data_IF_989034716890
#
_entry.id   IF_989034716890
#
_cell.length_a   1.000
_cell.length_b   1.000
_cell.length_c   1.000
_cell.angle_alpha   90.00
_cell.angle_beta   90.00
_cell.angle_gamma   90.00
#
_symmetry.space_group_name_H-M   'P 1'
#
loop_
_entity.id
_entity.type
_entity.pdbx_description
1 polymer ?
#
# COMPACT_ATOMS: atom_id res chain seq x y z
N UNK A 1 4.39 -3.51 11.11
CA UNK A 1 4.65 -2.67 9.82
C UNK A 1 5.84 -2.88 9.24
N UNK A 2 5.80 -1.90 8.31
CA UNK A 2 7.29 -2.33 7.38
C UNK A 2 8.45 -1.96 7.83
N UNK A 3 8.22 -0.77 8.75
CA UNK A 3 9.47 0.25 8.77
C UNK A 3 9.67 0.32 10.53
N UNK A 4 9.16 -0.16 11.40
CA UNK A 4 9.48 0.13 12.65
C UNK A 4 10.57 -0.87 12.69
N UNK A 5 12.02 -0.27 13.52
CA UNK A 5 12.86 -0.48 14.09
C UNK A 5 12.73 -1.84 14.77
N UNK A 6 13.30 -3.02 14.55
CA UNK A 6 13.49 -3.92 15.40
C UNK A 6 12.46 -5.04 15.47
N UNK A 7 11.47 -5.17 14.53
CA UNK A 7 10.66 -5.83 14.56
C UNK A 7 9.65 -5.60 12.91
N UNK A 8 10.27 -4.34 12.49
CA UNK A 8 9.24 -4.15 10.91
C UNK A 8 9.69 -5.44 9.77
N UNK A 9 9.21 -5.20 9.07
CA UNK A 9 9.33 -6.05 7.80
C UNK A 9 10.90 -6.60 6.73
N UNK A 10 11.29 -4.48 7.27
CA UNK A 10 13.13 -4.66 6.58
C UNK A 10 13.79 -5.15 7.44
N UNK A 11 13.69 -5.20 8.72
CA UNK A 11 14.86 -6.12 9.96
C UNK A 11 14.92 -7.57 9.00
N UNK A 12 14.30 -8.17 8.62
CA UNK A 12 14.43 -9.66 7.81
C UNK A 12 15.67 -9.30 6.50
N UNK A 13 15.31 -8.26 5.93
CA UNK A 13 16.16 -7.56 4.74
C UNK A 13 17.34 -7.42 5.09
N UNK A 14 18.16 -7.39 5.77
CA UNK A 14 19.50 -6.93 6.24
C UNK A 14 20.36 -7.60 5.56
N UNK A 15 20.00 -9.23 4.66
CA UNK A 15 21.00 -10.00 4.45
C UNK A 15 20.96 -9.94 2.99
N UNK A 16 20.52 -8.99 2.33
CA UNK A 16 20.28 -8.48 1.16
C UNK A 16 21.50 -7.21 0.82
N UNK A 17 22.20 -6.84 2.01
CA UNK A 17 23.22 -5.59 1.83
C UNK A 17 22.67 -4.31 1.57
N UNK A 18 20.75 -4.38 1.43
CA UNK A 18 20.54 -3.09 1.06
C UNK A 18 20.78 -1.69 1.86
N UNK A 19 20.88 -0.65 1.00
CA UNK A 19 21.64 0.74 1.48
C UNK A 19 20.27 1.27 2.31
N UNK A 20 19.61 1.29 1.65
CA UNK A 20 17.99 1.78 2.01
C UNK A 20 17.05 0.51 2.07
N UNK A 21 15.74 -0.19 3.09
CA UNK A 21 15.09 -0.90 2.95
C UNK A 21 13.68 -0.58 1.53
N UNK A 22 13.88 0.43 1.29
CA UNK A 22 12.78 0.60 0.28
C UNK A 22 12.74 -0.03 -1.37
N UNK A 23 14.55 -0.09 -1.05
CA UNK A 23 15.16 -0.41 -2.26
C UNK A 23 14.70 -1.91 -3.23
N UNK A 24 14.06 -2.72 -2.29
CA UNK A 24 13.59 -3.70 -2.61
C UNK A 24 12.42 -3.75 -3.19
N UNK A 25 12.15 -2.60 -3.40
CA UNK A 25 10.49 -2.19 -4.04
C UNK A 25 10.80 -1.20 -5.31
N UNK A 26 12.41 -1.34 -5.50
CA UNK A 26 12.68 -0.63 -7.25
C UNK A 26 12.90 -1.47 -8.10
N UNK A 27 12.08 -0.75 -9.12
CA UNK A 27 12.35 -1.93 -10.56
C UNK A 27 13.62 -2.31 -10.89
N UNK A 28 14.59 -1.66 -10.68
CA UNK A 28 15.44 -1.88 -11.34
C UNK A 28 16.77 -3.15 -10.69
N UNK A 29 16.36 -2.49 -9.56
CA UNK A 29 17.06 -3.70 -8.18
C UNK A 29 16.10 -4.55 -8.58
N UNK A 30 14.95 -5.04 -8.45
CA UNK A 30 14.57 -6.11 -9.12
C UNK A 30 14.82 -6.76 -10.30
N UNK A 31 14.90 -6.30 -11.29
CA UNK A 31 15.50 -6.28 -12.30
C UNK A 31 16.98 -7.47 -11.94
N UNK A 32 17.56 -6.41 -10.97
CA UNK A 32 19.16 -7.30 -10.98
C UNK A 32 19.30 -8.20 -9.39
N UNK A 33 18.74 -8.27 -8.81
CA UNK A 33 18.11 -8.68 -7.56
C UNK A 33 16.53 -9.88 -7.12
N UNK A 34 15.85 -10.38 -8.87
CA UNK A 34 14.36 -10.60 -8.28
C UNK A 34 14.55 -11.74 -6.83
N UNK A 35 15.33 -12.20 -6.84
CA UNK A 35 15.49 -13.48 -5.11
C UNK A 35 15.17 -12.64 -3.75
N UNK A 36 15.80 -11.13 -3.84
CA UNK A 36 15.16 -10.50 -2.63
C UNK A 36 14.31 -10.06 -2.48
N UNK A 37 12.97 -9.62 -3.73
CA UNK A 37 12.30 -9.44 -3.69
C UNK A 37 11.13 -10.46 -3.36
N UNK A 38 11.21 -11.94 -3.85
CA UNK A 38 10.63 -12.96 -4.01
C UNK A 38 10.68 -13.83 -2.75
N UNK A 39 11.68 -13.57 -1.94
CA UNK A 39 11.69 -14.18 -0.79
C UNK A 39 10.98 -13.13 -0.03
N UNK A 40 10.72 -11.73 0.12
CA UNK A 40 10.11 -10.96 0.63
C UNK A 40 8.52 -11.35 0.69
N UNK A 41 8.21 -11.68 -0.86
CA UNK A 41 6.78 -12.32 -1.37
C UNK A 41 5.97 -13.31 -0.17
N UNK A 42 7.01 -14.30 0.11
CA UNK A 42 6.48 -15.07 1.20
C UNK A 42 6.18 -14.82 2.56
N UNK A 43 6.49 -13.76 3.17
CA UNK A 43 6.37 -13.15 4.16
C UNK A 43 4.84 -12.36 4.30
N UNK A 44 4.53 -11.64 2.64
CA UNK A 44 3.67 -10.75 2.44
C UNK A 44 2.38 -11.55 1.99
N UNK A 45 2.45 -12.43 1.36
CA UNK A 45 1.83 -13.28 1.13
C UNK A 45 0.15 -13.20 2.08
N UNK A 46 -0.94 -13.24 1.33
CA UNK A 46 -2.27 -13.48 2.39
C UNK A 46 -2.47 -14.44 3.66
N UNK A 47 -2.83 -14.04 4.57
CA UNK A 47 -3.51 -15.17 5.09
C UNK A 47 -2.65 -16.10 6.18
N UNK A 48 -1.03 -15.10 6.25
CA UNK A 48 -0.14 -15.16 7.45
C UNK A 48 -0.41 -14.26 8.53
N UNK A 49 -0.98 -12.65 7.98
CA UNK A 49 -1.60 -11.61 9.30
C UNK A 49 -2.98 -11.96 9.56
N UNK A 50 -3.68 -12.03 10.81
CA UNK A 50 -5.04 -11.39 10.83
C UNK A 50 -5.04 -9.75 10.95
N UNK A 51 -6.66 -9.44 10.38
CA UNK A 51 -6.78 -8.10 10.31
C UNK A 51 -6.60 -7.59 11.68
N UNK A 52 -6.29 -6.47 11.57
CA UNK A 52 -6.26 -5.70 13.02
C UNK A 52 -7.60 -5.09 13.63
N UNK A 53 -7.99 -4.55 14.70
CA UNK A 53 -9.24 -3.74 15.41
C UNK A 53 -9.03 -2.54 14.17
N UNK A 54 -8.68 -1.86 13.93
CA UNK A 54 -8.61 -0.95 12.92
C UNK A 54 -8.91 -1.14 11.52
N UNK A 55 -8.84 -2.39 10.87
CA UNK A 55 -9.34 -2.90 9.57
C UNK A 55 -10.88 -3.47 10.12
N UNK A 56 -11.33 -3.77 10.98
CA UNK A 56 -12.50 -4.00 11.42
C UNK A 56 -13.61 -3.18 11.48
N UNK A 57 -12.58 -1.64 12.40
CA UNK A 57 -13.49 -0.87 12.21
C UNK A 57 -13.88 0.14 10.31
N UNK A 58 -13.21 -0.12 9.70
CA UNK A 58 -12.91 0.08 8.26
C UNK A 58 -14.14 -0.46 7.74
N UNK A 59 -14.14 -1.76 8.13
CA UNK A 59 -15.24 -2.57 7.77
C UNK A 59 -16.81 -2.37 8.16
N UNK A 60 -16.89 -1.66 9.43
CA UNK A 60 -17.89 -1.63 10.65
C UNK A 60 -19.03 0.01 9.54
N UNK A 61 -17.83 0.06 9.32
CA UNK A 61 -17.47 2.08 8.80
C UNK A 61 -19.01 1.44 6.79
N UNK A 62 -18.44 0.26 6.63
CA UNK A 62 -19.23 0.19 5.68
C UNK A 62 -20.30 -0.81 5.78
N UNK A 63 -20.07 -1.73 6.73
CA UNK A 63 -21.62 -2.23 7.34
C UNK A 63 -22.88 -1.50 7.79
N UNK A 64 -22.57 0.10 7.97
CA UNK A 64 -23.08 1.27 8.67
C UNK A 64 -23.72 1.79 7.46
N UNK A 65 -23.01 1.71 6.36
CA UNK A 65 -23.30 2.67 4.82
C UNK A 65 -22.76 3.77 4.78
N UNK A 66 -21.66 4.24 5.44
CA UNK A 66 -21.24 5.70 5.90
C UNK A 66 -19.61 5.75 5.28
N UNK A 67 -18.86 4.63 5.32
CA UNK A 67 -17.82 4.26 4.59
C UNK A 67 -18.31 4.63 2.88
N UNK A 68 -17.74 5.80 2.29
CA UNK A 68 -17.49 6.03 0.67
C UNK A 68 -16.85 5.14 0.05
N UNK A 69 -15.65 4.85 0.43
CA UNK A 69 -13.98 4.67 0.06
C UNK A 69 -12.89 4.37 1.31
N UNK A 70 -12.18 3.32 0.88
CA UNK A 70 -11.03 3.40 2.11
C UNK A 70 -9.91 3.20 0.72
N UNK A 71 -9.01 3.97 0.84
CA UNK A 71 -7.80 4.62 -0.15
C UNK A 71 -6.41 3.94 1.07
N UNK A 72 -6.08 2.62 0.45
CA UNK A 72 -4.94 2.15 1.38
C UNK A 72 -3.22 2.23 0.55
N UNK A 73 -2.16 1.89 1.13
CA UNK A 73 -1.38 2.23 0.92
C UNK A 73 -0.56 0.82 1.10
N UNK A 74 -1.21 0.03 1.67
CA UNK A 74 -0.76 -1.24 2.15
C UNK A 74 -0.65 -1.85 1.08
N UNK A 75 -0.16 -3.27 1.13
CA UNK A 75 -0.21 -4.51 0.15
C UNK A 75 -0.19 -5.81 0.62
N UNK A 76 -0.93 -5.93 1.97
CA UNK A 76 -1.11 -6.74 2.65
C UNK A 76 -1.95 -7.27 2.68
N UNK A 77 -3.19 -6.90 2.17
CA UNK A 77 -4.66 -7.07 1.36
C UNK A 77 -5.24 -7.51 2.81
N UNK A 78 -5.17 -6.79 3.76
CA UNK A 78 -5.88 -6.97 5.18
C UNK A 78 -7.22 -6.36 5.24
N UNK A 79 -7.64 -5.52 4.17
CA UNK A 79 -8.70 -4.73 4.65
C UNK A 79 -9.95 -5.53 3.66
N UNK A 80 -8.88 -6.59 2.40
CA UNK A 80 -10.46 -8.04 2.10
C UNK A 80 -10.48 -8.79 2.85
N UNK A 81 -9.17 -9.37 3.51
CA UNK A 81 -9.65 -10.31 4.30
C UNK A 81 -10.40 -9.38 5.61
N UNK A 82 -10.52 -8.31 5.87
CA UNK A 82 -11.79 -7.56 6.99
C UNK A 82 -13.20 -8.05 6.37
N UNK A 83 -13.36 -8.27 5.54
CA UNK A 83 -14.54 -8.50 4.36
C UNK A 83 -14.55 -6.78 3.79
N UNK A 84 -13.83 -6.12 3.69
CA UNK A 84 -14.79 -5.18 2.81
C UNK A 84 -14.56 -5.22 1.44
N UNK A 85 -15.78 -4.92 0.85
CA UNK A 85 -16.29 -5.03 -0.75
C UNK A 85 -14.72 -4.75 -1.37
N UNK A 86 -14.44 -4.80 -2.40
CA UNK A 86 -13.98 -4.75 -3.24
C UNK A 86 -13.81 -3.78 -3.86
N UNK A 87 -15.33 -3.11 -4.07
CA UNK A 87 -15.67 -1.99 -4.94
C UNK A 87 -15.74 -0.66 -3.79
N UNK A 88 -15.69 -0.89 -2.42
CA UNK A 88 -14.79 0.03 -1.20
C UNK A 88 -13.19 0.14 -1.34
N UNK A 89 -12.79 -0.88 -1.89
CA UNK A 89 -10.94 -0.70 -1.63
C UNK A 89 -10.39 0.55 -2.84
N UNK A 90 -9.55 0.93 -2.56
CA UNK A 90 -8.67 1.10 -3.79
C UNK A 90 -7.18 1.18 -3.17
N UNK A 91 -6.39 -0.18 -3.44
CA UNK A 91 -5.00 -0.52 -3.01
C UNK A 91 -4.12 0.71 -3.89
N UNK A 92 -3.67 1.29 -3.66
CA UNK A 92 -3.34 2.58 -4.25
C UNK A 92 -1.59 2.52 -4.90
N UNK A 93 -0.77 1.37 -3.87
CA UNK A 93 0.56 0.84 -3.89
C UNK A 93 0.32 -0.87 -4.56
N UNK A 94 -1.14 -0.79 -5.14
CA UNK A 94 -1.46 -2.00 -5.75
C UNK A 94 -1.77 -3.51 -4.38
N UNK A 95 -1.87 -4.21 -4.67
CA UNK A 95 -1.80 -5.78 -4.08
C UNK A 95 -1.66 -7.00 -4.01
N UNK A 96 -1.28 -8.01 -3.71
CA UNK A 96 -0.97 -9.56 -4.09
C UNK A 96 -2.52 -10.21 -4.45
N UNK A 97 -3.24 -9.43 -5.34
CA UNK A 97 -4.64 -10.10 -5.69
C UNK A 97 -4.16 -10.39 -7.40
N UNK A 98 -3.24 -10.10 -7.87
CA UNK A 98 -2.99 -10.09 -9.87
C UNK A 98 -1.59 -9.94 -9.83
N UNK A 99 -0.93 -10.70 -10.79
CA UNK A 99 0.35 -10.56 -11.21
C UNK A 99 0.63 -10.23 -12.53
N UNK A 100 1.36 -9.85 -13.37
CA UNK A 100 1.73 -9.36 -14.85
C UNK A 100 3.79 -9.76 -14.88
N UNK A 101 3.67 -9.88 -16.09
CA UNK A 101 4.98 -10.02 -16.60
C UNK A 101 5.68 -8.59 -16.71
N UNK A 102 6.47 -8.20 -15.80
CA UNK A 102 7.21 -6.88 -16.02
C UNK A 102 7.41 -6.28 -18.01
N UNK A 103 7.73 -4.95 -18.01
CA UNK A 103 8.42 -4.39 -19.43
C UNK A 103 7.58 -5.15 -20.39
N UNK A 104 5.95 -5.48 -20.88
CA UNK A 104 5.43 -5.56 -21.59
C UNK A 104 4.25 -4.51 -22.29
N UNK A 105 3.74 -4.54 -23.46
CA UNK A 105 3.14 -3.88 -23.74
C UNK A 105 2.82 -4.54 -24.68
N UNK A 106 1.11 -4.76 -25.12
CA UNK A 106 0.40 -4.50 -24.09
C UNK A 106 0.52 -5.42 -22.65
N UNK A 107 0.01 -5.12 -21.15
CA UNK A 107 0.68 -5.53 -20.25
C UNK A 107 0.16 -7.17 -20.49
N UNK A 108 0.70 -8.23 -20.06
CA UNK A 108 0.72 -9.60 -19.91
C UNK A 108 0.23 -10.07 -18.11
N UNK A 109 -0.70 -9.99 -17.80
CA UNK A 109 -1.66 -10.64 -16.92
C UNK A 109 -0.81 -12.21 -16.59
N UNK A 110 -0.32 -12.47 -15.09
CA UNK A 110 -0.73 -13.65 -14.52
C UNK A 110 -1.32 -14.30 -13.68
N UNK A 111 -1.63 -15.32 -13.49
CA UNK A 111 -2.23 -15.62 -12.31
C UNK A 111 -1.81 -15.80 -11.30
N UNK A 112 -1.61 -14.67 -10.31
CA UNK A 112 -1.27 -14.86 -8.74
C UNK A 112 -1.28 -15.88 -8.10
N UNK A 113 -1.91 -16.80 -8.44
CA UNK A 113 -1.55 -18.45 -7.67
C UNK A 113 -0.27 -19.18 -8.56
N UNK A 114 -0.15 -18.98 -9.78
CA UNK A 114 0.73 -19.45 -10.67
C UNK A 114 2.14 -18.76 -10.00
N UNK A 115 1.86 -17.42 -10.09
CA UNK A 115 3.24 -16.79 -9.75
C UNK A 115 3.90 -17.50 -7.77
N UNK A 116 2.64 -17.72 -7.17
CA UNK A 116 2.99 -17.78 -5.78
C UNK A 116 3.31 -19.59 -5.78
N UNK A 117 2.71 -20.65 -6.61
CA UNK A 117 3.48 -21.87 -6.72
C UNK A 117 4.58 -21.95 -7.53
N UNK A 118 4.95 -21.10 -8.21
CA UNK A 118 6.92 -20.52 -8.86
C UNK A 118 7.75 -20.26 -7.57
N UNK A 119 7.11 -19.29 -6.69
CA UNK A 119 7.84 -18.65 -5.61
C UNK A 119 7.94 -19.79 -4.60
N UNK A 120 7.03 -20.59 -4.38
CA UNK A 120 7.27 -21.57 -3.38
C UNK A 120 7.75 -22.83 -3.78
N UNK A 121 8.41 -23.11 -4.91
CA UNK A 121 9.14 -24.13 -5.29
C UNK A 121 10.42 -23.24 -5.31
N UNK A 122 10.93 -22.04 -4.52
CA UNK A 122 12.14 -21.63 -5.29
C UNK A 122 13.06 -20.90 -6.29
N UNK A 123 13.96 -20.62 -5.91
CA UNK A 123 15.13 -19.87 -7.25
C UNK A 123 14.85 -21.14 -8.14
N UNK A 124 14.97 -22.08 -8.45
CA UNK A 124 14.21 -22.81 -10.19
C UNK A 124 12.89 -22.44 -10.27
N UNK A 125 12.09 -22.34 -9.43
CA UNK A 125 10.40 -21.91 -9.80
C UNK A 125 10.43 -20.84 -10.34
N UNK A 126 10.99 -19.71 -9.49
CA UNK A 126 10.59 -18.73 -10.44
C UNK A 126 11.15 -18.26 -11.58
N UNK A 127 12.55 -18.90 -11.77
CA UNK A 127 13.50 -19.00 -13.20
C UNK A 127 12.34 -19.95 -14.31
N UNK A 128 12.07 -20.80 -13.93
CA UNK A 128 11.17 -21.57 -14.54
C UNK A 128 9.59 -20.48 -15.19
N UNK A 129 9.96 -19.91 -14.65
CA UNK A 129 8.06 -18.86 -14.62
C UNK A 129 8.55 -17.91 -15.73
N UNK A 130 9.87 -17.13 -15.34
CA UNK A 130 10.46 -16.61 -16.12
C UNK A 130 10.76 -16.79 -17.59
N UNK A 131 11.47 -17.55 -17.93
CA UNK A 131 11.76 -18.40 -19.02
C UNK A 131 10.72 -19.10 -19.86
N UNK A 132 9.42 -19.14 -19.28
CA UNK A 132 8.31 -19.60 -19.81
C UNK A 132 7.38 -18.34 -20.40
N UNK A 133 7.78 -17.13 -19.73
CA UNK A 133 6.85 -16.00 -20.15
C UNK A 133 7.43 -14.64 -20.34
N UNK A 134 9.29 -15.13 -21.25
CA UNK A 134 9.94 -14.36 -21.20
C UNK A 134 10.56 -13.07 -20.43
N UNK A 135 9.64 -12.86 -19.26
CA UNK A 135 10.47 -11.96 -18.40
C UNK A 135 10.07 -12.33 -16.64
N UNK A 136 10.57 -11.39 -15.64
CA UNK A 136 10.44 -11.27 -14.56
C UNK A 136 8.67 -11.20 -14.18
N UNK A 137 8.61 -12.27 -13.45
CA UNK A 137 6.86 -12.07 -12.86
C UNK A 137 6.95 -11.35 -11.48
N UNK A 138 5.84 -10.11 -11.20
CA UNK A 138 5.67 -9.44 -10.39
C UNK A 138 3.76 -9.14 -9.80
N UNK A 139 3.78 -9.74 -8.63
CA UNK A 139 2.38 -9.05 -8.21
C UNK A 139 2.46 -7.50 -8.75
N UNK A 140 0.92 -7.18 -9.35
CA UNK A 140 0.74 -5.91 -9.14
C UNK A 140 1.05 -4.81 -7.67
N UNK A 141 1.88 -4.85 -7.61
CA UNK A 141 2.54 -3.77 -6.25
C UNK A 141 3.18 -2.82 -7.30
N UNK A 142 2.65 -1.53 -6.46
CA UNK A 142 3.20 -0.55 -7.33
C UNK A 142 4.88 0.06 -6.63
N UNK A 143 5.93 -0.55 -7.69
CA UNK A 143 7.61 -0.19 -7.14
C UNK A 143 7.30 1.87 -7.30
N UNK A 144 8.50 1.71 -6.93
CA UNK A 144 8.95 3.17 -6.88
C UNK A 144 9.36 3.40 -8.03
N UNK A 145 8.69 4.65 -8.65
CA UNK A 145 8.78 4.91 -9.78
C UNK A 145 8.20 4.61 -11.26
N UNK A 146 6.93 3.50 -10.60
CA UNK A 146 5.51 3.45 -10.87
C UNK A 146 5.07 4.03 -10.82
N UNK A 147 3.68 4.20 -12.34
CA UNK A 147 2.41 4.84 -11.98
C UNK A 147 1.46 4.63 -10.81
N UNK A 148 0.88 4.63 -10.12
CA UNK A 148 -0.32 4.04 -9.43
C UNK A 148 -1.52 3.82 -10.40
N UNK A 149 -1.89 2.82 -10.19
CA UNK A 149 -3.04 2.16 -10.32
C UNK A 149 -4.18 3.46 -10.70
N UNK A 150 -4.49 3.79 -12.46
CA UNK A 150 -5.85 4.07 -13.03
C UNK A 150 -7.02 4.09 -12.26
N UNK A 151 -7.72 3.61 -10.94
CA UNK A 151 -8.69 3.50 -10.41
C UNK A 151 -8.60 4.58 -8.92
N UNK A 152 -7.09 4.41 -8.79
CA UNK A 152 -6.78 5.65 -7.57
C UNK A 152 -7.11 6.67 -8.34
N UNK A 153 -6.43 7.51 -9.50
CA UNK A 153 -6.91 8.64 -9.77
C UNK A 153 -8.29 8.95 -10.53
N UNK A 154 -8.94 7.81 -11.15
CA UNK A 154 -10.39 7.47 -11.88
C UNK A 154 -11.46 8.27 -10.43
N UNK A 155 -10.86 7.81 -9.15
CA UNK A 155 -11.69 7.47 -8.15
C UNK A 155 -11.43 8.79 -6.98
N UNK A 156 -10.66 9.32 -6.73
CA UNK A 156 -10.21 10.14 -5.39
C UNK A 156 -11.28 11.87 -6.02
N UNK A 157 -10.70 12.21 -7.09
CA UNK A 157 -11.30 12.98 -7.36
C UNK A 157 -13.07 13.29 -6.83
N UNK A 158 -13.70 12.35 -6.94
CA UNK A 158 -15.09 12.49 -6.67
C UNK A 158 -15.79 11.96 -5.44
N UNK A 159 -14.56 11.30 -4.88
CA UNK A 159 -14.87 10.65 -3.71
C UNK A 159 -14.59 11.68 -2.49
N UNK A 160 -13.59 12.31 -2.61
CA UNK A 160 -13.45 13.17 -2.17
C UNK A 160 -13.97 14.70 -2.12
N UNK A 161 -13.97 14.79 -3.14
CA UNK A 161 -14.78 16.53 -2.81
C UNK A 161 -16.48 16.19 -2.09
N UNK A 162 -17.02 15.14 -2.21
CA UNK A 162 -18.12 14.93 -1.96
C UNK A 162 -17.85 13.94 -0.26
N UNK A 163 -16.67 13.74 0.20
CA UNK A 163 -16.77 13.50 1.54
C UNK A 163 -17.13 14.50 2.42
N UNK A 164 -17.53 13.64 3.80
CA UNK A 164 -18.02 14.53 4.49
C UNK A 164 -17.14 14.93 5.83
N UNK A 165 -16.30 13.68 6.16
CA UNK A 165 -15.51 13.20 6.91
C UNK A 165 -14.14 12.44 5.98
N UNK A 166 -13.07 12.95 6.24
CA UNK A 166 -12.07 12.24 6.23
C UNK A 166 -10.82 11.92 7.04
N UNK A 167 -10.71 10.19 7.60
CA UNK A 167 -10.08 9.66 8.78
C UNK A 167 -9.06 9.47 7.80
N UNK A 168 -7.66 9.58 8.60
CA UNK A 168 -6.18 9.39 8.32
C UNK A 168 -5.88 8.23 9.86
N UNK A 169 -5.34 7.03 9.19
CA UNK A 169 -5.14 5.89 10.03
C UNK A 169 -3.63 5.85 9.89
N UNK A 170 -2.86 5.40 10.34
CA UNK A 170 -1.63 5.26 10.26
C UNK A 170 -0.50 5.11 9.08
N UNK A 171 -0.95 6.54 9.24
CA UNK A 171 0.12 6.90 8.00
C UNK A 171 1.15 8.00 8.29
N UNK A 172 2.40 7.97 7.89
CA UNK A 172 3.14 9.69 7.89
C UNK A 172 3.32 10.75 6.56
N UNK A 173 1.86 10.50 6.00
CA UNK A 173 1.54 11.16 4.53
C UNK A 173 2.97 11.92 4.13
N UNK A 174 3.99 10.94 3.61
CA UNK A 174 5.01 11.48 3.10
C UNK A 174 5.14 10.90 1.57
N UNK A 175 4.35 9.67 1.37
CA UNK A 175 4.71 9.64 -0.26
C UNK A 175 3.48 9.60 -1.02
N UNK A 176 3.29 10.70 -2.68
CA UNK A 176 3.24 11.39 -3.67
C UNK A 176 2.97 10.09 -4.49
N UNK A 177 1.68 10.59 -5.05
CA UNK A 177 0.62 11.05 -4.83
C UNK A 177 -0.67 11.05 -3.31
N UNK A 178 -0.11 9.82 -2.41
CA UNK A 178 -0.95 10.03 -1.81
C UNK A 178 -1.01 10.85 -0.37
N UNK A 179 -0.25 11.22 0.05
CA UNK A 179 -0.20 12.22 0.69
C UNK A 179 -1.11 13.49 0.29
N UNK A 180 -1.35 13.96 -0.96
CA UNK A 180 -1.99 14.76 -1.77
C UNK A 180 -3.35 14.90 -1.26
N UNK A 181 -3.64 13.57 -1.21
CA UNK A 181 -5.39 13.05 -0.66
C UNK A 181 -6.18 14.35 0.21
N UNK A 182 -5.57 14.46 1.01
CA UNK A 182 -6.04 15.34 2.20
C UNK A 182 -6.04 16.56 1.73
N UNK A 183 -5.54 17.40 0.71
CA UNK A 183 -5.72 18.65 0.05
C UNK A 183 -6.87 18.58 -0.88
N UNK A 184 -7.47 17.07 -1.10
CA UNK A 184 -8.50 17.20 -2.02
C UNK A 184 -9.80 16.91 -1.65
N UNK A 185 -9.88 16.41 -0.16
CA UNK A 185 -10.93 16.57 0.72
C UNK A 185 -11.97 18.17 0.89
N UNK A 186 -13.44 17.99 0.72
CA UNK A 186 -14.10 19.17 1.15
C UNK A 186 -13.44 20.09 2.01
N UNK A 187 -13.70 21.54 1.43
CA UNK A 187 -12.91 22.09 2.74
C UNK A 187 -13.60 22.47 4.05
N UNK A 188 -14.64 21.72 3.85
CA UNK A 188 -16.04 21.93 4.81
C UNK A 188 -15.64 20.58 5.56
N UNK A 189 -14.92 19.32 5.36
CA UNK A 189 -15.22 18.41 6.03
C UNK A 189 -14.02 18.12 6.91
N UNK A 190 -14.27 17.84 8.31
CA UNK A 190 -13.66 17.47 9.67
C UNK A 190 -12.54 16.72 9.01
N UNK A 191 -11.26 16.28 9.68
CA UNK A 191 -10.72 15.38 9.28
C UNK A 191 -9.51 15.13 10.25
N UNK A 192 -10.15 13.85 10.46
CA UNK A 192 -9.31 13.02 11.97
C UNK A 192 -7.90 12.15 11.69
N UNK A 193 -6.82 12.54 12.36
CA UNK A 193 -5.57 11.55 12.00
C UNK A 193 -5.90 10.88 13.39
N UNK A 194 -5.87 9.21 13.65
CA UNK A 194 -5.01 8.89 14.29
C UNK A 194 -3.61 8.11 14.24
N UNK A 195 -2.55 8.59 14.67
CA UNK A 195 -1.67 7.82 13.99
C UNK A 195 -1.31 8.00 15.43
N UNK A 196 0.40 7.52 15.47
CA UNK A 196 1.33 7.36 16.51
C UNK A 196 1.98 8.93 17.11
N UNK A 197 2.18 9.16 15.53
CA UNK A 197 3.07 10.86 15.76
C UNK A 197 2.57 11.89 14.94
N UNK A 198 2.30 13.54 14.70
CA UNK A 198 2.10 14.25 13.57
C UNK A 198 2.13 13.73 12.27
N UNK A 199 1.07 13.57 11.96
CA UNK A 199 1.74 13.45 10.29
C UNK A 199 1.14 14.67 9.09
N UNK A 200 1.21 14.73 7.99
CA UNK A 200 1.16 15.79 7.01
C UNK A 200 0.64 17.34 7.29
N UNK A 201 1.38 17.81 8.41
CA UNK A 201 1.45 19.22 9.24
C UNK A 201 1.57 20.26 8.45
N UNK A 202 1.01 21.33 7.76
CA UNK A 202 1.24 22.76 7.20
C UNK A 202 0.36 24.01 7.40
N UNK A 203 0.76 25.02 6.59
CA UNK A 203 0.35 25.85 7.47
C UNK A 203 -1.37 26.52 7.04
N UNK A 204 -1.23 26.06 5.76
CA UNK A 204 -2.57 26.00 4.99
C UNK A 204 -3.81 25.38 5.03
N UNK A 205 -4.72 24.72 5.98
CA UNK A 205 -5.41 24.16 6.26
C UNK A 205 -5.86 23.40 5.02
N UNK A 206 -6.21 23.91 4.09
CA UNK A 206 -6.91 23.04 2.78
C UNK A 206 -6.18 21.78 2.42
N UNK A 207 -4.54 22.11 2.73
CA UNK A 207 -3.70 20.66 2.29
C UNK A 207 -3.05 19.79 2.92
N UNK A 208 -3.65 20.34 4.24
CA UNK A 208 -2.97 19.51 5.78
C UNK A 208 -3.58 19.44 7.03
N UNK A 209 -2.88 18.97 7.54
CA UNK A 209 -3.13 19.05 9.12
C UNK A 209 -2.92 20.32 9.81
N UNK A 210 -3.60 20.95 10.48
CA UNK A 210 -2.55 22.38 11.67
C UNK A 210 -2.97 21.71 13.09
N UNK A 211 -2.31 20.88 14.04
CA UNK A 211 -2.47 20.92 15.21
C UNK A 211 -2.45 21.86 15.92
N UNK A 212 -2.78 22.32 17.20
CA UNK A 212 -1.90 23.69 18.20
C UNK A 212 -1.57 23.12 18.70
N UNK A 213 -0.09 23.06 18.12
CA UNK A 213 1.24 22.19 19.30
C UNK A 213 1.25 23.30 20.58
N UNK A 214 0.62 23.21 21.63
CA UNK A 214 0.65 23.51 23.23
C UNK A 214 2.06 23.05 23.93
N UNK A 215 3.15 23.91 23.58
CA UNK A 215 4.41 23.32 24.29
C UNK A 215 4.14 22.37 25.55
N UNK A 216 5.09 21.81 25.79
CA UNK A 216 5.81 21.18 27.21
C UNK A 216 4.76 19.99 27.18
N UNK A 217 4.59 18.48 26.82
CA UNK A 217 3.06 17.56 27.48
C UNK A 217 1.96 17.48 26.65
N UNK A 218 2.71 17.64 25.06
CA UNK A 218 1.77 17.45 24.07
C UNK A 218 0.18 17.01 23.89
N UNK A 219 -0.89 17.90 23.75
CA UNK A 219 -2.42 17.45 23.39
C UNK A 219 -2.37 18.13 22.12
N UNK A 220 -2.60 17.05 21.10
CA UNK A 220 -3.09 17.15 19.55
C UNK A 220 -4.07 18.67 18.73
#
# INVERSE_FOLDING_TARGET
>A
DFRTPGSGLYDNLQRYNLTRPEMIFDLNFFREQPGAFYHLCKELWPGRYSPTTAHYFIRLLNDKGVLSRCYTQNIDSLEGLAGLPKAKLVAAHGNFDSAHVIDTDPEQEVSILELKAALDRGEEGWRALREGLGDLVKPKIVFFGEQLPDRFYKLYPADLRSCDLLIVLGTSLVVQPFAGLVGEASRSAPRLLVNREPAGTCDRLALGFRFNLVAEGANW
#
